data_IF_134237696124
#
_entry.id   IF_134237696124
#
_cell.length_a   1.000
_cell.length_b   1.000
_cell.length_c   1.000
_cell.angle_alpha   90.00
_cell.angle_beta   90.00
_cell.angle_gamma   90.00
#
_symmetry.space_group_name_H-M   'P 1'
#
loop_
_entity.id
_entity.type
_entity.pdbx_description
1 polymer ?
#
# COMPACT_ATOMS: atom_id res chain seq x y z
N UNK A 1 -5.09 17.57 12.13
CA UNK A 1 -5.71 16.87 13.35
C UNK A 1 -7.14 16.48 12.52
N UNK A 2 -6.90 14.76 12.99
CA UNK A 2 -8.27 14.21 12.28
C UNK A 2 -9.48 14.14 12.85
N UNK A 3 -10.52 14.48 12.30
CA UNK A 3 -12.14 14.83 13.07
C UNK A 3 -12.81 13.97 12.99
N UNK A 4 -11.90 12.81 13.33
CA UNK A 4 -13.18 11.86 13.79
C UNK A 4 -12.69 11.40 15.55
N UNK A 5 -13.44 11.38 16.07
CA UNK A 5 -13.30 11.24 17.55
C UNK A 5 -13.07 9.48 17.76
N UNK A 6 -13.15 8.66 16.98
CA UNK A 6 -12.87 7.26 16.58
C UNK A 6 -11.47 6.89 16.72
N UNK A 7 -11.08 7.63 16.09
CA UNK A 7 -9.72 7.64 15.73
C UNK A 7 -8.69 8.10 16.29
N UNK A 8 -8.24 7.27 17.42
CA UNK A 8 -6.90 7.43 17.92
C UNK A 8 -5.66 6.80 17.43
N UNK A 9 -4.70 7.40 17.33
CA UNK A 9 -3.50 7.41 16.74
C UNK A 9 -1.90 7.16 17.88
N UNK A 10 -1.24 6.70 18.49
CA UNK A 10 -0.71 6.35 19.80
C UNK A 10 1.29 6.84 19.24
N UNK A 11 1.54 7.73 19.21
CA UNK A 11 2.99 6.95 18.41
C UNK A 11 3.98 6.59 19.55
N UNK A 12 4.37 5.61 19.80
CA UNK A 12 5.10 5.02 20.43
C UNK A 12 7.01 4.94 20.64
N UNK A 13 7.16 4.98 19.73
CA UNK A 13 8.59 4.98 19.33
C UNK A 13 9.23 5.40 17.80
N UNK A 14 10.41 6.00 18.35
CA UNK A 14 11.25 6.27 16.86
C UNK A 14 11.83 4.51 16.05
N UNK A 15 11.48 4.85 15.31
CA UNK A 15 12.14 3.01 14.16
C UNK A 15 13.44 3.39 13.93
N UNK A 16 13.80 4.16 13.59
CA UNK A 16 14.81 4.80 12.85
C UNK A 16 15.53 6.45 12.46
N UNK A 17 16.47 6.88 12.85
CA UNK A 17 17.71 8.12 12.47
C UNK A 17 16.64 8.59 11.72
N UNK A 18 16.40 8.00 10.20
CA UNK A 18 15.86 8.86 9.18
C UNK A 18 14.15 8.81 9.61
N UNK A 19 13.69 9.33 10.45
CA UNK A 19 12.26 9.89 10.55
C UNK A 19 11.18 8.83 10.32
N UNK A 20 11.12 7.14 10.74
CA UNK A 20 10.11 6.62 10.98
C UNK A 20 9.69 6.04 12.04
N UNK A 21 8.56 6.17 12.39
CA UNK A 21 8.00 5.92 13.85
C UNK A 21 7.14 5.06 13.49
N UNK A 22 6.74 4.29 14.87
CA UNK A 22 5.67 3.03 14.95
C UNK A 22 4.72 3.77 15.74
N UNK A 23 3.48 3.54 15.09
CA UNK A 23 2.24 4.28 15.77
C UNK A 23 1.38 3.37 16.23
N UNK A 24 0.74 3.55 17.07
CA UNK A 24 -0.38 2.30 17.83
C UNK A 24 -1.89 2.82 17.10
N UNK A 25 -2.54 2.23 16.46
CA UNK A 25 -4.30 2.55 16.44
C UNK A 25 -5.05 1.76 16.96
N UNK A 26 -5.65 2.43 18.01
CA UNK A 26 -6.50 1.46 18.70
C UNK A 26 -7.70 0.53 17.88
N UNK A 27 -8.46 1.22 17.04
CA UNK A 27 -9.06 0.86 15.97
C UNK A 27 -8.63 0.64 14.52
N UNK A 28 -7.90 -0.26 14.08
CA UNK A 28 -7.32 -0.26 12.20
C UNK A 28 -8.37 -0.49 11.41
N UNK A 29 -9.38 -1.01 11.71
CA UNK A 29 -10.37 -0.78 10.88
C UNK A 29 -11.32 0.41 10.55
N UNK A 30 -11.59 0.94 11.52
CA UNK A 30 -12.11 2.35 11.17
C UNK A 30 -11.22 3.32 11.10
N UNK A 31 -9.77 3.52 11.28
CA UNK A 31 -8.72 4.11 10.78
C UNK A 31 -8.47 3.51 9.04
N UNK A 32 -8.90 2.30 8.56
CA UNK A 32 -8.61 1.83 7.03
C UNK A 32 -10.19 2.67 6.40
N UNK A 33 -11.51 2.18 7.11
CA UNK A 33 -12.28 2.82 6.28
C UNK A 33 -12.70 4.50 6.47
N UNK A 34 -11.95 4.99 7.15
CA UNK A 34 -11.90 6.77 7.21
C UNK A 34 -10.79 7.13 6.52
N UNK A 35 -9.70 6.65 5.94
CA UNK A 35 -8.73 6.77 4.98
C UNK A 35 -9.32 6.51 3.63
N UNK A 36 -10.15 5.66 3.86
CA UNK A 36 -10.67 4.96 2.27
C UNK A 36 -12.14 5.76 1.48
N UNK A 37 -12.32 6.48 2.70
CA UNK A 37 -13.48 7.26 2.13
C UNK A 37 -13.24 9.07 2.38
N UNK A 38 -12.24 9.10 3.11
CA UNK A 38 -11.65 10.85 3.36
C UNK A 38 -10.01 11.05 2.58
N UNK A 39 -9.79 10.34 2.53
CA UNK A 39 -7.95 9.59 2.04
C UNK A 39 -8.42 10.39 0.60
N UNK A 40 -7.61 11.25 0.10
CA UNK A 40 -7.15 11.28 -1.60
C UNK A 40 -5.41 10.65 -1.60
N UNK A 41 -5.69 10.32 -2.86
CA UNK A 41 -4.19 9.31 -3.19
C UNK A 41 -3.46 10.81 -4.19
N UNK A 42 -2.25 10.91 -3.34
CA UNK A 42 -1.24 11.69 -4.24
C UNK A 42 -0.39 11.11 -4.88
N UNK A 43 -0.71 10.34 -6.12
CA UNK A 43 -0.45 9.41 -7.60
C UNK A 43 -0.57 10.81 -8.45
N UNK A 44 0.74 10.72 -9.12
CA UNK A 44 0.24 11.51 -10.30
C UNK A 44 -0.25 11.19 -11.75
N UNK A 45 -0.10 9.87 -11.38
CA UNK A 45 0.04 8.58 -12.71
C UNK A 45 -1.66 8.20 -12.67
N UNK A 46 -2.71 8.64 -11.22
CA UNK A 46 -4.26 7.26 -11.50
C UNK A 46 -4.95 8.72 -11.09
N UNK A 47 -5.55 8.53 -11.95
CA UNK A 47 -7.38 9.31 -11.19
C UNK A 47 -7.63 8.76 -9.86
N UNK A 48 -7.40 8.79 -8.62
CA UNK A 48 -7.95 8.24 -7.78
C UNK A 48 -9.53 7.91 -7.67
N UNK A 49 -10.43 8.84 -8.33
CA UNK A 49 -11.79 7.96 -8.61
C UNK A 49 -11.87 6.79 -9.30
N UNK A 50 -11.57 6.72 -10.40
CA UNK A 50 -11.13 5.67 -10.80
C UNK A 50 -10.75 4.28 -10.33
N UNK A 51 -9.75 4.47 -9.29
CA UNK A 51 -9.17 3.49 -9.06
C UNK A 51 -10.14 2.89 -8.22
N UNK A 52 -10.79 3.63 -7.19
CA UNK A 52 -12.22 3.78 -6.71
C UNK A 52 -13.44 2.62 -7.14
N UNK A 53 -13.32 3.49 -7.95
CA UNK A 53 -14.66 2.56 -8.80
C UNK A 53 -14.68 1.62 -9.86
N UNK A 54 -13.34 0.88 -10.00
CA UNK A 54 -13.43 0.17 -10.63
C UNK A 54 -11.56 -0.82 -10.25
N UNK A 55 -11.50 -1.25 -9.16
CA UNK A 55 -10.92 -1.70 -7.94
C UNK A 55 -9.98 -2.92 -9.13
N UNK A 56 -10.79 -3.76 -9.53
CA UNK A 56 -10.24 -5.47 -10.26
C UNK A 56 -9.55 -4.62 -10.91
N UNK A 57 -9.99 -3.52 -12.04
CA UNK A 57 -9.06 -3.18 -14.16
C UNK A 57 -7.65 -2.84 -13.08
N UNK A 58 -7.37 -2.53 -11.79
CA UNK A 58 -6.07 -1.81 -11.18
C UNK A 58 -4.92 -3.03 -10.21
N UNK A 59 -5.99 -4.01 -10.34
CA UNK A 59 -5.36 -4.76 -9.14
C UNK A 59 -4.85 -6.30 -9.67
N UNK A 60 -3.71 -6.82 -9.48
CA UNK A 60 -3.44 -8.21 -9.84
C UNK A 60 -3.82 -9.24 -8.83
N UNK A 61 -3.96 -10.32 -9.05
CA UNK A 61 -4.30 -11.62 -8.51
C UNK A 61 -3.07 -11.92 -6.99
N UNK A 62 -2.07 -11.11 -7.03
CA UNK A 62 -1.56 -11.12 -5.67
C UNK A 62 -2.05 -9.21 -4.54
N UNK A 63 -2.78 -8.44 -5.02
CA UNK A 63 -3.11 -7.69 -4.33
C UNK A 63 -4.64 -7.55 -3.27
N UNK A 64 -4.81 -8.57 -2.68
CA UNK A 64 -5.95 -8.60 -1.65
C UNK A 64 -5.90 -7.63 -0.68
N UNK A 65 -5.22 -6.85 -0.48
CA UNK A 65 -5.26 -5.70 0.94
C UNK A 65 -5.58 -4.54 0.74
N UNK A 66 -6.37 -4.07 1.15
CA UNK A 66 -6.37 -2.30 0.93
C UNK A 66 -5.51 -1.22 0.99
N UNK A 67 -4.82 -0.67 -0.20
CA UNK A 67 -3.61 0.18 -0.37
C UNK A 67 -2.90 -0.73 -0.98
N UNK A 68 -2.98 -1.96 -1.15
CA UNK A 68 -1.97 -2.61 -2.19
C UNK A 68 -2.62 -1.90 -3.76
N UNK A 69 -1.21 -1.28 -4.10
CA UNK A 69 -1.83 -0.39 -5.60
C UNK A 69 -0.40 -1.79 -6.84
N UNK A 70 -0.72 -2.02 -7.80
CA UNK A 70 0.07 -2.53 -9.15
C UNK A 70 1.14 -2.40 -8.90
N UNK A 71 2.18 -3.42 -8.98
CA UNK A 71 3.53 -3.53 -9.43
C UNK A 71 3.33 -3.87 -11.15
N UNK A 72 3.68 -3.17 -11.51
CA UNK A 72 3.04 -3.38 -13.79
C UNK A 72 4.63 -4.13 -13.83
N UNK A 73 4.49 -5.31 -14.53
CA UNK A 73 5.15 -5.93 -14.96
C UNK A 73 5.20 -7.57 -15.11
N UNK A 74 5.68 -7.79 -13.69
CA UNK A 74 5.80 -9.12 -13.88
C UNK A 74 4.72 -9.88 -13.28
N UNK A 75 3.57 -9.75 -12.68
CA UNK A 75 2.98 -10.17 -11.91
C UNK A 75 1.60 -10.54 -12.95
N UNK A 76 1.39 -9.73 -14.04
CA UNK A 76 0.23 -10.09 -14.57
C UNK A 76 0.17 -10.85 -15.64
N UNK A 77 1.19 -11.74 -15.38
CA UNK A 77 0.98 -12.86 -16.53
C UNK A 77 0.81 -14.18 -15.54
N UNK A 78 0.80 -13.94 -14.64
CA UNK A 78 0.42 -15.11 -13.50
C UNK A 78 -1.46 -15.36 -13.24
N UNK A 79 -1.99 -16.20 -13.76
CA UNK A 79 -2.75 -16.29 -13.57
C UNK A 79 -3.08 -17.55 -12.20
N UNK A 80 -4.26 -17.98 -11.66
CA UNK A 80 -4.58 -19.09 -10.21
C UNK A 80 -4.29 -20.02 -10.74
N UNK A 81 -4.48 -20.45 -12.21
CA UNK A 81 -4.53 -21.91 -12.82
C UNK A 81 -3.32 -22.09 -13.44
N UNK A 82 -2.41 -20.72 -13.33
CA UNK A 82 -0.99 -21.26 -14.05
C UNK A 82 -0.11 -21.50 -12.46
N UNK A 83 -0.41 -20.84 -11.68
CA UNK A 83 -0.03 -20.45 -10.03
C UNK A 83 -0.20 -22.46 -9.46
N UNK A 84 -1.49 -22.63 -9.82
CA UNK A 84 -1.65 -24.12 -9.69
C UNK A 84 -0.49 -25.11 -9.92
N UNK A 85 -0.82 -24.94 -11.53
CA UNK A 85 0.01 -26.28 -12.13
C UNK A 85 1.30 -26.08 -12.07
N UNK A 86 2.11 -24.97 -11.45
CA UNK A 86 3.66 -24.51 -11.13
C UNK A 86 3.90 -25.52 -10.05
N UNK A 87 2.33 -25.44 -8.89
CA UNK A 87 2.70 -26.22 -7.69
C UNK A 87 2.24 -27.61 -7.86
N UNK A 88 1.60 -27.97 -8.74
CA UNK A 88 1.18 -29.65 -9.26
C UNK A 88 2.35 -30.25 -10.12
N UNK A 89 3.66 -29.07 -10.15
CA UNK A 89 5.05 -29.80 -10.84
C UNK A 89 6.11 -29.82 -9.69
N UNK A 90 5.59 -29.29 -8.44
CA UNK A 90 6.61 -29.42 -7.53
C UNK A 90 7.48 -28.29 -7.47
N UNK A 91 6.70 -27.42 -7.53
CA UNK A 91 7.45 -25.68 -7.96
C UNK A 91 6.80 -25.09 -6.59
N UNK A 92 8.12 -24.37 -5.96
CA UNK A 92 7.68 -23.40 -4.70
C UNK A 92 7.23 -22.44 -4.65
N UNK A 93 6.21 -21.97 -4.12
CA UNK A 93 5.70 -20.70 -3.99
C UNK A 93 5.75 -19.93 -3.12
N UNK A 94 6.70 -18.55 -2.72
CA UNK A 94 6.13 -17.97 -1.75
C UNK A 94 6.29 -15.95 -2.29
N UNK A 95 5.15 -15.33 -1.44
CA UNK A 95 4.85 -14.20 -1.50
C UNK A 95 5.89 -13.05 -0.64
N UNK A 96 5.88 -11.85 -1.46
CA UNK A 96 6.92 -10.98 -0.91
C UNK A 96 5.84 -9.82 -0.64
N UNK A 97 6.46 -9.06 -0.13
CA UNK A 97 5.45 -7.67 0.18
C UNK A 97 6.74 -6.77 -0.36
N UNK A 98 6.48 -5.60 -0.86
CA UNK A 98 7.30 -4.44 -1.40
C UNK A 98 6.09 -3.24 -0.95
N UNK A 99 7.11 -2.35 -0.34
CA UNK A 99 6.33 -1.05 0.34
C UNK A 99 6.99 0.01 -0.81
N UNK A 100 6.15 0.47 -1.82
CA UNK A 100 6.77 1.49 -2.54
C UNK A 100 6.48 3.16 -2.38
N UNK A 101 5.85 3.19 -1.48
CA UNK A 101 5.85 4.91 -1.42
C UNK A 101 6.19 5.67 0.15
N UNK A 102 6.97 4.56 0.49
CA UNK A 102 7.76 5.17 1.93
C UNK A 102 9.41 5.43 0.93
N UNK A 103 9.45 4.75 -0.40
CA UNK A 103 10.88 5.27 -1.18
C UNK A 103 11.05 6.83 -1.31
N UNK A 104 9.90 7.50 -1.94
CA UNK A 104 9.27 8.28 -2.97
C UNK A 104 9.18 9.99 -1.74
N UNK A 105 8.48 9.34 -0.93
CA UNK A 105 8.23 10.31 0.32
C UNK A 105 9.89 10.94 0.98
N UNK A 106 10.66 9.91 1.25
CA UNK A 106 11.91 10.15 1.69
C UNK A 106 13.42 10.50 0.90
N UNK A 107 13.23 10.23 -0.06
CA UNK A 107 14.07 10.94 -1.76
C UNK A 107 13.82 11.97 -1.81
N UNK A 108 12.08 12.51 -2.08
CA UNK A 108 11.72 13.92 -2.60
C UNK A 108 12.28 15.13 -1.10
N UNK A 109 12.06 15.13 -0.25
CA UNK A 109 12.74 15.46 0.84
C UNK A 109 14.00 16.16 0.81
N UNK A 110 15.14 15.13 0.50
CA UNK A 110 16.67 15.34 0.47
C UNK A 110 17.40 16.08 -0.78
N UNK A 111 15.61 16.23 -1.84
CA UNK A 111 16.34 17.12 -2.97
C UNK A 111 16.02 18.63 -2.94
N UNK A 112 14.44 19.16 -1.86
CA UNK A 112 14.57 20.18 -1.23
C UNK A 112 15.26 20.43 -0.49
N UNK A 113 16.22 19.75 -0.01
CA UNK A 113 17.14 20.68 0.95
C UNK A 113 18.35 20.88 0.39
N UNK A 114 18.51 20.75 -1.17
CA UNK A 114 19.86 20.81 -1.90
C UNK A 114 19.58 21.83 -3.09
N UNK A 115 18.39 22.59 -2.98
CA UNK A 115 18.20 23.87 -4.10
C UNK A 115 18.05 25.10 -2.70
#
# INVERSE_FOLDING_TARGET
MVDNPEISIKIEQRFSEESQYRAVVENHETLICYLASHGERLDEYVDSSLFYKYPDAYRSVFSKKYGSLEIPSAGIHFTWDLIQKIKDKGGLISFITLHVASTEMLSTEKYKQNV
#
